data_IF_864071507451
#
_entry.id   IF_864071507451
#
_cell.length_a   1.000
_cell.length_b   1.000
_cell.length_c   1.000
_cell.angle_alpha   90.00
_cell.angle_beta   90.00
_cell.angle_gamma   90.00
#
_symmetry.space_group_name_H-M   'P 1'
#
loop_
_entity.id
_entity.type
_entity.pdbx_description
1 polymer ?
#
# COMPACT_ATOMS: atom_id res chain seq x y z
N UNK A 1 -47.88 23.58 41.71
CA UNK A 1 -47.24 23.72 40.57
C UNK A 1 -45.97 23.86 40.53
N UNK A 2 -45.73 22.45 39.52
CA UNK A 2 -44.36 21.97 39.46
C UNK A 2 -43.78 22.89 38.21
N UNK A 3 -42.02 23.71 38.36
CA UNK A 3 -41.96 24.42 37.14
C UNK A 3 -41.41 23.47 36.31
N UNK A 4 -41.30 23.43 34.74
CA UNK A 4 -41.02 22.72 33.74
C UNK A 4 -39.94 23.62 33.50
N UNK A 5 -38.84 23.50 33.56
CA UNK A 5 -37.33 24.81 33.33
C UNK A 5 -36.94 23.70 31.81
N UNK A 6 -37.77 24.03 30.82
CA UNK A 6 -37.11 23.51 29.30
C UNK A 6 -35.33 24.18 28.95
N UNK A 7 -34.84 23.40 29.83
CA UNK A 7 -32.90 23.53 29.19
C UNK A 7 -32.81 23.53 27.35
N UNK A 8 -32.24 24.40 27.65
CA UNK A 8 -31.52 25.24 26.14
C UNK A 8 -30.82 24.25 25.64
N UNK A 9 -30.93 23.64 24.69
CA UNK A 9 -29.86 22.60 23.67
C UNK A 9 -28.88 23.60 23.04
N UNK A 10 -27.50 23.31 23.75
CA UNK A 10 -26.42 24.80 22.92
C UNK A 10 -26.23 23.59 21.97
N UNK A 11 -26.57 24.36 20.82
CA UNK A 11 -25.71 23.70 19.77
C UNK A 11 -24.56 23.76 19.48
N UNK A 12 -23.98 22.37 19.66
CA UNK A 12 -22.75 22.09 18.95
C UNK A 12 -22.01 22.84 17.80
N UNK A 13 -20.94 23.62 18.52
CA UNK A 13 -19.94 24.45 17.52
C UNK A 13 -18.86 23.57 17.48
N UNK A 14 -19.09 23.01 15.89
CA UNK A 14 -18.23 22.28 15.05
C UNK A 14 -17.24 23.29 15.21
N UNK A 15 -15.98 22.31 15.49
CA UNK A 15 -14.47 23.39 15.08
C UNK A 15 -14.35 23.77 13.90
N UNK A 16 -13.67 24.74 13.95
CA UNK A 16 -13.32 25.81 12.76
C UNK A 16 -12.49 24.89 11.73
N UNK A 17 -13.39 24.72 10.44
CA UNK A 17 -11.96 24.35 9.51
C UNK A 17 -11.18 24.66 9.18
N UNK A 18 -9.56 23.92 9.27
CA UNK A 18 -8.38 23.92 9.76
C UNK A 18 -7.83 25.22 8.32
N UNK A 19 -6.91 26.13 8.28
CA UNK A 19 -6.53 27.17 7.88
C UNK A 19 -5.63 25.86 6.71
N UNK A 20 -4.96 26.73 5.49
CA UNK A 20 -4.49 26.72 4.68
C UNK A 20 -3.17 26.47 5.18
N UNK A 21 -2.42 27.19 6.06
CA UNK A 21 -1.34 27.31 6.55
C UNK A 21 -1.16 26.26 7.66
N UNK A 22 -2.48 25.90 8.34
CA UNK A 22 -2.30 24.52 9.41
C UNK A 22 -2.55 23.43 8.52
N UNK A 23 -2.98 23.03 7.34
CA UNK A 23 -2.95 21.82 6.83
C UNK A 23 -1.90 21.90 6.23
N UNK A 24 -1.02 22.85 5.55
CA UNK A 24 0.58 22.63 5.14
C UNK A 24 1.60 22.17 6.20
N UNK A 25 1.35 22.64 7.70
CA UNK A 25 2.21 21.89 8.83
C UNK A 25 1.97 20.85 8.86
N UNK A 26 0.56 20.57 8.84
CA UNK A 26 -0.43 19.18 9.28
C UNK A 26 0.44 17.90 8.20
N UNK A 27 0.29 18.50 6.99
CA UNK A 27 1.08 17.83 5.82
C UNK A 27 2.56 17.52 6.19
N UNK A 28 2.98 18.12 6.60
CA UNK A 28 4.39 18.28 6.56
C UNK A 28 4.78 17.18 7.93
N UNK A 29 3.89 17.19 8.57
CA UNK A 29 4.01 16.30 9.76
C UNK A 29 3.92 14.72 9.83
N UNK A 30 2.73 14.84 8.85
CA UNK A 30 2.37 13.23 8.43
C UNK A 30 3.48 12.81 7.35
N UNK A 31 3.69 13.82 6.89
CA UNK A 31 5.01 13.27 5.65
C UNK A 31 6.14 12.54 6.69
N UNK A 32 6.72 13.36 7.24
CA UNK A 32 7.69 12.75 8.11
C UNK A 32 7.48 11.48 9.17
N UNK A 33 6.18 11.04 9.43
CA UNK A 33 5.33 9.88 9.88
C UNK A 33 5.77 8.95 9.22
N UNK A 34 5.28 9.17 7.91
CA UNK A 34 5.15 8.37 6.57
C UNK A 34 6.33 7.52 6.18
N UNK A 35 7.53 8.28 6.58
CA UNK A 35 8.97 8.08 5.89
C UNK A 35 9.15 7.33 7.15
N UNK A 36 9.11 7.52 7.82
CA UNK A 36 9.92 6.87 9.17
C UNK A 36 9.10 5.51 9.18
N UNK A 37 7.72 5.36 9.17
CA UNK A 37 7.13 4.17 8.79
C UNK A 37 7.58 3.47 7.95
N UNK A 38 7.55 3.91 6.53
CA UNK A 38 7.95 3.33 5.64
C UNK A 38 9.49 2.18 5.77
N UNK A 39 10.21 3.72 6.32
CA UNK A 39 11.44 3.09 7.02
C UNK A 39 11.52 1.73 7.76
N UNK A 40 10.90 1.67 8.57
CA UNK A 40 10.66 0.49 9.60
C UNK A 40 10.08 -0.16 9.01
N UNK A 41 9.07 -0.69 8.20
CA UNK A 41 8.25 -1.75 7.27
C UNK A 41 9.20 -2.44 7.15
N UNK A 42 10.44 -1.54 6.14
CA UNK A 42 11.10 -2.21 4.91
C UNK A 42 12.09 -3.13 5.90
N UNK A 43 12.71 -2.30 6.89
CA UNK A 43 13.51 -3.00 7.68
C UNK A 43 13.37 -3.93 8.18
N UNK A 44 11.83 -4.23 9.10
CA UNK A 44 10.95 -5.45 9.11
C UNK A 44 10.83 -6.72 8.07
N UNK A 45 10.46 -5.60 7.14
CA UNK A 45 10.29 -6.81 5.72
C UNK A 45 11.64 -7.53 5.68
N UNK A 46 13.07 -7.10 5.50
CA UNK A 46 14.05 -8.20 5.22
C UNK A 46 14.36 -9.04 6.45
N UNK A 47 13.62 -7.91 7.07
CA UNK A 47 13.96 -8.73 8.99
C UNK A 47 12.87 -10.41 9.02
N UNK A 48 12.17 -10.48 8.48
CA UNK A 48 11.53 -11.28 8.16
C UNK A 48 11.58 -12.04 7.09
N UNK A 49 12.15 -12.11 5.79
CA UNK A 49 12.38 -12.59 5.15
C UNK A 49 13.77 -13.14 5.73
N UNK A 50 14.40 -12.64 6.72
CA UNK A 50 15.49 -13.29 6.93
C UNK A 50 15.04 -14.85 8.43
N UNK A 51 14.36 -14.29 8.87
CA UNK A 51 13.76 -15.24 9.55
C UNK A 51 12.53 -16.10 9.35
N UNK A 52 11.79 -16.22 7.89
CA UNK A 52 11.45 -17.32 7.04
C UNK A 52 12.80 -18.49 6.61
N UNK A 53 14.18 -17.79 6.08
CA UNK A 53 15.33 -18.39 5.64
C UNK A 53 15.70 -19.57 6.72
N UNK A 54 15.59 -18.65 8.13
CA UNK A 54 16.59 -19.49 9.14
C UNK A 54 15.28 -20.41 9.72
N UNK A 55 13.97 -20.46 9.87
CA UNK A 55 13.26 -21.04 10.05
C UNK A 55 13.34 -22.09 9.14
N UNK A 56 12.69 -22.12 8.07
CA UNK A 56 13.08 -23.24 7.01
C UNK A 56 14.10 -24.09 7.23
N UNK A 57 15.61 -23.27 7.58
CA UNK A 57 16.92 -24.21 7.58
C UNK A 57 16.37 -24.54 9.05
N UNK A 58 15.88 -24.41 9.93
CA UNK A 58 15.67 -24.93 11.44
C UNK A 58 14.60 -26.15 11.37
N UNK A 59 13.80 -25.75 10.76
CA UNK A 59 12.86 -27.47 10.10
C UNK A 59 13.62 -28.51 9.34
N UNK A 60 14.46 -28.16 8.31
CA UNK A 60 15.20 -29.03 7.71
C UNK A 60 16.24 -29.78 8.15
N UNK A 61 16.57 -28.96 9.82
CA UNK A 61 17.59 -29.43 11.02
C UNK A 61 16.43 -30.46 11.72
N UNK A 62 15.25 -30.38 11.90
CA UNK A 62 14.47 -31.20 12.77
C UNK A 62 14.37 -32.26 12.18
N UNK A 63 14.01 -32.34 10.73
CA UNK A 63 13.62 -33.43 10.03
C UNK A 63 14.65 -34.30 10.21
N UNK A 64 16.19 -33.69 9.92
CA UNK A 64 17.46 -34.53 9.88
C UNK A 64 17.34 -35.41 10.94
N UNK A 65 17.57 -34.55 12.10
CA UNK A 65 17.40 -35.08 13.60
C UNK A 65 16.49 -36.44 13.64
N UNK A 66 15.92 -36.22 13.10
CA UNK A 66 14.36 -36.84 13.73
C UNK A 66 14.79 -38.69 12.77
N UNK A 67 15.13 -37.96 11.50
CA UNK A 67 15.82 -39.32 10.88
C UNK A 67 16.98 -39.98 11.63
N UNK A 68 17.86 -39.03 12.06
CA UNK A 68 19.17 -39.62 13.03
C UNK A 68 18.66 -40.56 14.19
N UNK A 69 17.86 -40.03 15.20
CA UNK A 69 17.00 -40.51 15.63
C UNK A 69 16.47 -42.02 15.69
N UNK A 70 15.74 -41.94 14.56
CA UNK A 70 14.73 -43.06 13.96
C UNK A 70 16.03 -44.58 13.81
N UNK A 71 17.22 -43.69 13.26
CA UNK A 71 18.03 -45.10 13.00
C UNK A 71 18.53 -45.28 14.25
N UNK A 72 19.11 -44.59 15.40
CA UNK A 72 19.38 -44.77 16.41
C UNK A 72 18.50 -45.46 17.37
N UNK A 73 17.02 -45.04 17.11
CA UNK A 73 16.44 -46.22 17.54
C UNK A 73 16.62 -47.52 17.17
N UNK A 74 16.21 -48.19 15.48
CA UNK A 74 16.63 -49.23 15.29
C UNK A 74 17.76 -49.94 15.58
N UNK A 75 19.04 -49.01 15.88
CA UNK A 75 19.92 -49.73 16.22
C UNK A 75 19.75 -50.13 17.73
N UNK A 76 19.33 -49.54 18.63
CA UNK A 76 19.12 -49.86 20.52
C UNK A 76 18.10 -51.30 20.12
N UNK A 77 17.34 -51.00 19.45
CA UNK A 77 16.00 -52.28 19.17
C UNK A 77 16.88 -53.56 18.04
N UNK A 78 17.85 -53.70 17.47
CA UNK A 78 18.39 -54.82 17.32
C UNK A 78 19.47 -55.42 18.38
N UNK A 79 20.18 -54.40 18.91
CA UNK A 79 20.65 -55.31 20.30
C UNK A 79 19.40 -55.67 21.15
N UNK A 80 18.37 -55.07 21.45
CA UNK A 80 17.38 -55.37 22.43
C UNK A 80 17.02 -56.58 22.18
N UNK A 81 16.51 -57.05 20.94
CA UNK A 81 15.82 -58.05 20.08
C UNK A 81 17.49 -59.29 20.10
N UNK A 82 18.93 -59.10 19.87
CA UNK A 82 19.88 -60.18 19.72
C UNK A 82 19.52 -60.43 21.73
N UNK A 83 19.48 -60.36 22.25
CA UNK A 83 19.66 -60.21 23.85
C UNK A 83 18.31 -61.02 24.18
N UNK A 84 17.16 -60.89 23.63
CA UNK A 84 16.09 -61.70 24.46
C UNK A 84 16.06 -63.06 23.19
N UNK A 85 16.61 -62.87 22.18
CA UNK A 85 16.93 -64.11 21.06
C UNK A 85 18.25 -65.08 22.15
N UNK A 86 19.34 -64.46 22.41
CA UNK A 86 19.87 -64.67 23.09
C UNK A 86 19.77 -65.38 24.78
N UNK A 87 18.81 -65.14 25.22
CA UNK A 87 18.53 -65.00 26.69
C UNK A 87 17.50 -66.18 26.54
N UNK A 88 17.20 -66.55 25.71
CA UNK A 88 16.09 -68.19 25.75
C UNK A 88 16.79 -69.77 25.48
N UNK A 89 17.66 -69.91 25.78
CA UNK A 89 18.64 -70.90 26.24
C UNK A 89 20.01 -71.20 25.23
N UNK A 90 20.54 -70.60 24.07
CA UNK A 90 21.76 -70.43 22.95
C UNK A 90 22.61 -69.87 23.40
N UNK A 91 22.94 -68.68 24.17
CA UNK A 91 24.53 -68.67 24.74
C UNK A 91 24.98 -68.74 25.94
N UNK A 92 24.33 -69.91 26.82
CA UNK A 92 25.46 -70.48 27.30
C UNK A 92 25.98 -71.87 27.05
N UNK A 93 25.31 -72.24 25.72
CA UNK A 93 26.10 -73.49 25.21
C UNK A 93 27.52 -72.94 24.47
N UNK A 94 27.54 -71.79 23.65
CA UNK A 94 28.72 -71.32 23.33
C UNK A 94 30.03 -71.14 24.44
N UNK A 95 29.76 -70.09 25.33
CA UNK A 95 30.69 -70.03 26.28
C UNK A 95 31.25 -70.47 27.32
N UNK A 96 30.87 -72.49 27.20
CA UNK A 96 31.54 -73.06 27.36
C UNK A 96 32.64 -74.10 27.51
N UNK A 97 33.43 -73.02 26.03
CA UNK A 97 34.65 -73.70 25.13
C UNK A 97 35.90 -73.13 25.39
N UNK A 98 36.88 -73.52 26.23
CA UNK A 98 37.98 -72.68 26.78
C UNK A 98 38.78 -72.36 25.03
N UNK A 99 38.43 -70.83 25.05
CA UNK A 99 39.66 -70.17 23.47
C UNK A 99 39.88 -68.94 24.09
N UNK A 100 41.06 -68.11 23.94
CA UNK A 100 41.64 -66.94 24.29
C UNK A 100 40.97 -65.96 23.36
N UNK A 101 40.28 -66.24 22.45
CA UNK A 101 39.00 -65.30 21.55
C UNK A 101 37.73 -64.62 22.60
N UNK A 102 37.56 -65.48 22.94
CA UNK A 102 35.76 -64.93 23.35
C UNK A 102 36.85 -63.76 24.79
N UNK A 103 37.44 -63.08 25.37
CA UNK A 103 37.15 -62.10 26.17
C UNK A 103 37.21 -61.35 25.88
N UNK A 104 38.32 -60.71 24.62
CA UNK A 104 38.78 -59.55 23.20
C UNK A 104 37.00 -59.43 22.58
N UNK A 105 36.58 -60.80 22.04
CA UNK A 105 35.16 -60.38 21.44
C UNK A 105 33.96 -59.81 21.99
N UNK A 106 33.95 -60.23 23.73
CA UNK A 106 33.45 -59.67 24.73
C UNK A 106 33.40 -58.43 25.43
N UNK A 107 34.44 -58.03 25.40
CA UNK A 107 34.74 -56.35 25.46
C UNK A 107 34.50 -55.61 24.17
N UNK A 108 34.93 -56.39 22.67
CA UNK A 108 34.34 -55.33 21.58
C UNK A 108 32.81 -55.19 21.91
N UNK A 109 31.85 -56.43 21.88
CA UNK A 109 30.87 -56.38 22.12
C UNK A 109 30.14 -55.31 23.31
N UNK A 110 30.80 -55.26 24.39
CA UNK A 110 30.47 -54.29 25.40
C UNK A 110 30.58 -52.65 24.79
N UNK A 111 32.08 -52.46 24.01
CA UNK A 111 32.71 -51.09 23.56
C UNK A 111 31.18 -50.94 22.67
N UNK A 112 30.83 -51.55 21.51
CA UNK A 112 29.85 -51.36 20.63
C UNK A 112 28.72 -50.77 21.33
N UNK A 113 28.06 -51.57 22.04
CA UNK A 113 26.62 -51.48 22.80
C UNK A 113 26.74 -50.00 23.87
N UNK A 114 27.44 -49.97 23.99
CA UNK A 114 28.06 -49.04 25.07
C UNK A 114 27.81 -47.38 24.44
N UNK A 115 28.36 -47.70 22.91
CA UNK A 115 28.67 -46.59 21.93
C UNK A 115 27.29 -46.68 21.16
N UNK A 116 26.55 -47.27 20.84
CA UNK A 116 25.08 -47.37 20.48
C UNK A 116 24.44 -46.49 21.27
N UNK A 117 24.35 -47.02 22.35
CA UNK A 117 23.44 -46.11 23.36
C UNK A 117 23.90 -45.01 23.86
N UNK A 118 24.92 -44.72 23.70
CA UNK A 118 25.49 -43.37 23.65
C UNK A 118 24.90 -42.29 22.36
N UNK A 119 25.32 -43.25 21.44
CA UNK A 119 24.64 -41.77 20.35
C UNK A 119 23.54 -41.98 19.80
N UNK A 120 22.51 -42.84 20.15
CA UNK A 120 21.03 -42.70 20.85
C UNK A 120 20.61 -41.33 21.39
N UNK A 121 21.12 -41.79 22.97
CA UNK A 121 21.23 -40.63 23.94
C UNK A 121 21.70 -39.01 23.00
N UNK A 122 22.39 -38.81 22.14
CA UNK A 122 23.22 -37.96 21.53
C UNK A 122 22.30 -37.36 20.64
N UNK A 123 21.84 -38.58 19.73
CA UNK A 123 20.15 -38.34 18.87
C UNK A 123 19.46 -37.58 19.26
N UNK A 124 18.96 -38.62 20.51
CA UNK A 124 18.03 -37.92 21.42
C UNK A 124 17.54 -36.08 21.64
N UNK A 125 19.04 -35.94 22.11
CA UNK A 125 19.30 -34.44 22.49
C UNK A 125 19.24 -33.91 21.30
N UNK A 126 19.73 -34.36 20.36
CA UNK A 126 20.14 -33.34 18.98
C UNK A 126 18.84 -32.64 18.64
N UNK A 127 17.66 -33.88 18.33
CA UNK A 127 16.41 -33.45 17.50
C UNK A 127 15.11 -33.04 18.93
N UNK A 128 15.43 -33.18 20.45
CA UNK A 128 15.08 -31.99 21.31
C UNK A 128 15.06 -30.58 20.56
N UNK A 129 16.73 -30.28 20.89
CA UNK A 129 17.50 -29.10 20.40
C UNK A 129 16.77 -28.32 19.33
N UNK A 130 17.07 -29.64 18.52
CA UNK A 130 16.52 -28.81 16.94
C UNK A 130 14.98 -28.60 17.05
N UNK A 131 13.91 -29.16 17.87
CA UNK A 131 12.66 -28.91 17.84
C UNK A 131 12.48 -27.59 18.55
N UNK A 132 13.18 -27.66 19.72
CA UNK A 132 12.66 -26.43 20.48
C UNK A 132 13.47 -25.06 19.92
N UNK A 133 14.43 -25.04 19.11
CA UNK A 133 14.99 -24.07 18.26
C UNK A 133 14.05 -23.96 16.94
N UNK A 134 13.20 -25.01 15.95
CA UNK A 134 12.40 -24.54 15.17
C UNK A 134 10.78 -24.36 15.52
N UNK A 135 10.63 -24.45 17.18
CA UNK A 135 9.36 -23.71 17.38
C UNK A 135 9.53 -22.47 17.31
N UNK A 136 10.71 -22.40 18.56
CA UNK A 136 11.17 -20.89 18.46
C UNK A 136 11.10 -20.05 17.55
N UNK A 137 11.38 -20.43 16.61
CA UNK A 137 11.73 -19.14 14.90
C UNK A 137 10.62 -19.73 14.39
N UNK A 138 9.47 -20.40 14.25
CA UNK A 138 8.36 -20.17 13.76
C UNK A 138 6.89 -19.19 15.12
N UNK A 139 7.56 -19.76 15.85
CA UNK A 139 6.88 -18.39 17.21
C UNK A 139 7.31 -17.13 16.63
N UNK A 140 8.31 -16.72 16.78
CA UNK A 140 9.28 -15.52 16.34
C UNK A 140 8.52 -14.90 15.04
N UNK A 141 8.93 -15.77 13.58
CA UNK A 141 8.12 -15.20 12.56
C UNK A 141 7.16 -15.11 12.58
N UNK A 142 6.00 -15.71 13.44
CA UNK A 142 4.64 -15.73 13.67
C UNK A 142 4.54 -13.79 14.11
N UNK A 143 5.20 -13.50 14.69
CA UNK A 143 4.60 -12.62 15.33
C UNK A 143 5.60 -11.73 14.76
N UNK A 144 6.47 -11.32 14.00
CA UNK A 144 7.27 -10.82 12.83
C UNK A 144 6.41 -10.66 11.90
N UNK A 145 5.74 -11.06 11.57
CA UNK A 145 4.41 -11.39 10.16
C UNK A 145 3.44 -10.52 10.74
N UNK A 146 2.74 -10.97 11.80
CA UNK A 146 1.61 -9.79 12.50
C UNK A 146 2.19 -8.08 12.49
N UNK A 147 3.41 -8.11 13.04
CA UNK A 147 4.02 -6.37 13.02
C UNK A 147 4.24 -5.98 11.85
N UNK A 148 4.70 -6.84 11.05
CA UNK A 148 4.87 -6.15 9.91
C UNK A 148 3.46 -6.09 8.60
N UNK A 149 2.77 -6.94 8.87
CA UNK A 149 1.36 -6.42 8.49
C UNK A 149 0.65 -5.20 9.05
N UNK A 150 0.58 -5.16 10.29
CA UNK A 150 0.43 -3.77 10.93
C UNK A 150 0.83 -2.82 10.80
N UNK A 151 2.45 -3.14 10.73
CA UNK A 151 2.78 -1.84 10.12
C UNK A 151 2.80 -1.20 9.10
N UNK A 152 2.10 -2.23 8.08
CA UNK A 152 2.15 -2.05 6.39
C UNK A 152 0.37 -1.37 6.93
N UNK A 153 -0.41 -1.64 7.76
CA UNK A 153 -1.60 -0.91 7.14
C UNK A 153 -1.81 0.57 7.93
N UNK A 154 -1.08 0.99 9.22
CA UNK A 154 -0.69 2.07 9.93
C UNK A 154 0.30 2.98 8.88
N UNK A 155 0.90 2.45 7.93
CA UNK A 155 1.39 3.47 6.67
C UNK A 155 0.34 3.82 5.62
N UNK A 156 -0.12 2.77 5.56
CA UNK A 156 -1.77 2.95 4.21
C UNK A 156 -2.59 3.85 5.24
N UNK A 157 -2.90 3.87 6.15
CA UNK A 157 -3.53 4.69 7.04
C UNK A 157 -3.58 6.42 6.87
N UNK A 158 -1.54 6.49 7.01
CA UNK A 158 -1.53 7.55 6.91
C UNK A 158 -1.07 8.15 5.88
N UNK A 159 -0.88 7.50 4.36
CA UNK A 159 -1.40 7.87 3.29
C UNK A 159 -2.18 8.57 3.03
N UNK A 160 -3.48 7.64 3.30
CA UNK A 160 -4.84 8.24 3.17
C UNK A 160 -5.35 9.80 3.93
N UNK A 161 -4.61 9.71 5.00
CA UNK A 161 -4.52 10.86 5.42
C UNK A 161 -4.35 12.38 4.96
N UNK A 162 -2.86 12.35 4.12
CA UNK A 162 -1.99 12.52 3.65
C UNK A 162 -2.71 13.51 2.37
N UNK A 163 -3.72 12.12 1.71
CA UNK A 163 -4.46 12.27 0.65
C UNK A 163 -5.78 13.32 0.85
N UNK A 164 -6.30 12.92 2.28
CA UNK A 164 -7.59 13.95 2.58
C UNK A 164 -7.19 15.21 2.67
N UNK A 165 -6.10 15.29 3.24
CA UNK A 165 -5.66 16.75 3.67
C UNK A 165 -5.11 17.51 2.75
N UNK A 166 -4.15 16.68 1.34
CA UNK A 166 -3.74 17.35 0.17
C UNK A 166 -5.43 17.46 -0.33
N UNK A 167 -6.45 17.15 -0.52
CA UNK A 167 -7.77 17.21 -0.74
C UNK A 167 -8.16 18.31 -0.81
N UNK A 168 -8.36 19.00 1.18
CA UNK A 168 -8.58 19.98 1.69
C UNK A 168 -7.84 21.34 1.53
N UNK A 169 -6.57 21.31 0.86
CA UNK A 169 -6.07 22.32 0.18
C UNK A 169 -6.37 22.66 -0.90
N UNK A 170 -7.10 22.58 -1.70
CA UNK A 170 -8.25 22.69 -2.72
C UNK A 170 -9.85 23.76 -2.54
N UNK A 171 -9.37 24.90 -2.93
CA UNK A 171 -10.20 26.07 -1.84
C UNK A 171 -12.04 25.83 -2.20
N UNK A 172 -12.41 26.35 -1.85
CA UNK A 172 -13.73 26.29 -2.70
C UNK A 172 -14.42 27.26 -3.30
N UNK A 173 -14.46 27.56 -4.68
CA UNK A 173 -14.25 28.74 -5.22
C UNK A 173 -15.70 29.65 -4.50
N UNK A 174 -15.83 31.25 -4.57
CA UNK A 174 -16.47 32.12 -4.34
C UNK A 174 -17.73 32.02 -5.06
N UNK A 175 -18.75 32.15 -4.47
CA UNK A 175 -19.81 32.10 -5.14
C UNK A 175 -21.07 30.79 -5.06
N UNK A 176 -20.47 29.94 -4.32
CA UNK A 176 -21.38 28.87 -3.90
C UNK A 176 -22.41 29.17 -3.24
N UNK A 177 -23.81 28.84 -3.68
CA UNK A 177 -24.61 29.02 -2.63
C UNK A 177 -24.91 27.27 -1.77
N UNK A 178 -25.90 27.90 -0.28
CA UNK A 178 -26.68 26.53 0.00
C UNK A 178 -26.93 25.61 -0.82
N UNK A 179 -27.90 25.90 -1.64
CA UNK A 179 -28.74 24.77 -2.61
C UNK A 179 -27.44 23.85 -3.80
N UNK A 180 -26.07 24.44 -3.59
CA UNK A 180 -25.10 23.94 -4.27
C UNK A 180 -24.80 24.97 -5.79
N UNK A 181 -25.71 25.37 -6.07
CA UNK A 181 -25.45 26.47 -7.22
C UNK A 181 -24.44 27.18 -7.16
N UNK A 182 -24.29 27.86 -8.30
CA UNK A 182 -23.47 28.87 -8.35
C UNK A 182 -24.26 30.62 -8.52
N UNK A 183 -23.22 31.76 -7.67
CA UNK A 183 -23.56 32.68 -8.01
C UNK A 183 -23.13 33.50 -9.21
N UNK A 184 -23.90 34.13 -10.28
CA UNK A 184 -23.03 34.98 -11.61
C UNK A 184 -22.07 35.57 -10.94
N UNK A 185 -21.45 35.72 -11.66
CA UNK A 185 -20.13 36.69 -11.70
C UNK A 185 -19.42 37.37 -12.87
N UNK A 186 -19.16 38.69 -12.93
CA UNK A 186 -18.43 39.45 -14.23
C UNK A 186 -17.39 39.14 -14.19
N UNK A 187 -16.88 38.98 -15.43
CA UNK A 187 -15.39 39.28 -15.62
C UNK A 187 -15.15 40.12 -15.14
N UNK A 188 -13.60 40.42 -14.28
CA UNK A 188 -13.49 41.34 -14.14
C UNK A 188 -11.11 41.10 -14.45
N UNK A 189 -10.75 42.24 -14.01
CA UNK A 189 -9.22 42.34 -14.20
C UNK A 189 -9.08 42.15 -15.53
N UNK A 190 -7.76 42.68 -16.02
CA UNK A 190 -7.03 42.50 -17.36
C UNK A 190 -7.02 41.59 -18.09
N UNK A 191 -7.30 40.49 -17.56
CA UNK A 191 -7.54 38.98 -18.10
C UNK A 191 -8.87 38.76 -18.34
N UNK A 192 -9.93 39.42 -18.33
CA UNK A 192 -10.94 39.82 -18.93
C UNK A 192 -11.92 38.41 -18.31
N UNK A 193 -11.69 38.10 -17.47
CA UNK A 193 -12.45 36.31 -16.77
C UNK A 193 -12.81 36.67 -15.40
N UNK A 194 -13.77 35.95 -15.17
CA UNK A 194 -14.17 35.94 -13.54
C UNK A 194 -13.32 35.29 -12.32
N UNK A 195 -13.64 35.78 -11.33
CA UNK A 195 -12.65 35.01 -10.00
C UNK A 195 -12.64 33.55 -10.08
N UNK A 196 -14.03 32.85 -10.51
CA UNK A 196 -13.86 31.66 -10.38
C UNK A 196 -13.20 30.87 -11.54
N UNK A 197 -12.94 31.37 -12.04
CA UNK A 197 -12.37 30.85 -13.92
C UNK A 197 -10.67 31.43 -13.44
N UNK A 198 -10.13 32.48 -12.77
CA UNK A 198 -9.41 32.66 -12.20
C UNK A 198 -8.53 31.67 -11.38
N UNK A 199 -9.47 31.47 -10.32
CA UNK A 199 -9.14 30.71 -9.32
C UNK A 199 -8.63 29.23 -9.57
N UNK A 200 -9.58 28.36 -10.66
CA UNK A 200 -9.47 27.59 -11.47
C UNK A 200 -7.99 27.24 -12.14
N UNK A 201 -8.11 28.09 -12.99
CA UNK A 201 -6.64 28.18 -13.77
C UNK A 201 -5.35 28.37 -13.02
N UNK A 202 -5.67 29.16 -11.83
CA UNK A 202 -4.02 29.22 -10.77
C UNK A 202 -3.86 27.84 -10.43
N UNK A 203 -5.19 27.07 -9.72
CA UNK A 203 -4.98 25.92 -9.23
C UNK A 203 -4.60 24.52 -10.63
N UNK A 204 -4.73 24.89 -11.58
CA UNK A 204 -3.96 23.90 -12.42
C UNK A 204 -2.99 24.10 -12.96
N UNK A 205 -2.49 25.63 -12.67
CA UNK A 205 -0.81 26.29 -13.12
C UNK A 205 -0.22 25.27 -11.51
N UNK A 206 -0.78 25.37 -10.08
CA UNK A 206 0.21 25.10 -8.62
C UNK A 206 0.76 23.65 -9.17
N UNK A 207 -0.79 22.97 -10.02
CA UNK A 207 -0.68 21.11 -9.84
C UNK A 207 0.77 20.93 -10.82
N UNK A 208 0.19 21.74 -12.18
CA UNK A 208 0.97 20.82 -12.85
C UNK A 208 1.72 22.08 -13.69
N UNK A 209 2.95 21.18 -14.71
CA UNK A 209 3.68 22.25 -15.27
C UNK A 209 3.45 22.44 -16.89
N UNK A 210 2.78 23.42 -16.89
CA UNK A 210 2.51 23.72 -18.54
C UNK A 210 3.36 23.80 -19.42
N UNK A 211 3.44 23.38 -20.17
CA UNK A 211 4.39 23.45 -21.08
C UNK A 211 4.13 24.85 -22.54
N UNK A 212 2.45 24.85 -22.62
CA UNK A 212 2.15 25.51 -23.51
C UNK A 212 0.86 27.15 -22.70
N UNK A 213 0.83 28.06 -23.60
CA UNK A 213 -0.15 28.81 -22.96
C UNK A 213 -1.45 28.50 -22.24
N UNK A 214 -2.61 29.24 -21.83
CA UNK A 214 -3.55 28.92 -21.22
C UNK A 214 -4.11 29.94 -21.54
N UNK A 215 -5.43 29.93 -22.46
CA UNK A 215 -6.36 31.13 -23.15
C UNK A 215 -7.29 30.61 -22.59
N UNK A 216 -7.69 31.77 -22.22
CA UNK A 216 -9.03 31.49 -21.33
C UNK A 216 -10.09 32.99 -21.40
N UNK A 217 -9.86 33.78 -22.14
CA UNK A 217 -10.98 34.96 -22.83
C UNK A 217 -10.64 34.85 -24.06
N UNK A 218 -11.87 35.41 -24.91
CA UNK A 218 -11.44 36.16 -26.04
C UNK A 218 -12.64 36.64 -26.92
N UNK A 219 -12.49 37.42 -27.38
CA UNK A 219 -13.93 38.64 -27.39
C UNK A 219 -14.86 38.04 -28.62
N UNK A 220 -14.59 37.04 -29.73
CA UNK A 220 -15.25 36.73 -30.13
C UNK A 220 -16.45 36.03 -29.90
N UNK A 221 -17.96 36.61 -30.15
CA UNK A 221 -19.35 35.90 -29.50
C UNK A 221 -19.28 34.80 -30.18
N UNK A 222 -19.42 33.60 -29.83
CA UNK A 222 -19.00 31.85 -30.48
C UNK A 222 -20.01 31.48 -29.43
N UNK A 223 -21.16 31.86 -29.06
CA UNK A 223 -21.80 31.23 -28.36
C UNK A 223 -21.60 30.37 -27.02
N UNK A 224 -20.03 30.21 -27.12
CA UNK A 224 -19.60 29.71 -25.67
C UNK A 224 -19.16 30.55 -24.65
N UNK A 225 -18.13 29.65 -23.36
CA UNK A 225 -17.66 30.22 -22.03
C UNK A 225 -16.83 31.55 -22.33
N UNK A 226 -15.69 31.32 -23.57
CA UNK A 226 -14.90 31.97 -23.32
C UNK A 226 -15.06 33.73 -23.25
N UNK A 227 -16.29 33.90 -24.38
CA UNK A 227 -16.29 35.65 -24.34
C UNK A 227 -16.93 35.82 -23.25
N UNK A 228 -17.50 35.34 -22.33
CA UNK A 228 -18.81 35.66 -20.99
C UNK A 228 -16.87 35.62 -19.80
N UNK A 229 -15.48 35.33 -20.05
CA UNK A 229 -14.34 34.86 -18.88
C UNK A 229 -14.57 33.56 -18.13
N UNK A 230 -15.86 32.46 -18.70
CA UNK A 230 -16.02 31.59 -18.09
C UNK A 230 -15.23 30.46 -18.28
N UNK A 231 -14.53 30.28 -19.12
CA UNK A 231 -13.67 29.16 -19.44
C UNK A 231 -12.00 29.34 -19.59
N UNK A 232 -11.17 28.08 -19.75
CA UNK A 232 -10.07 28.16 -20.20
C UNK A 232 -9.63 26.79 -21.31
N UNK A 233 -8.61 26.87 -22.23
CA UNK A 233 -8.02 25.99 -22.62
C UNK A 233 -6.74 25.57 -22.15
N UNK A 234 -6.19 24.66 -21.70
CA UNK A 234 -5.00 24.40 -21.48
C UNK A 234 -4.56 23.41 -22.45
N UNK A 235 -3.23 23.98 -23.46
CA UNK A 235 -2.78 23.93 -24.26
C UNK A 235 -1.89 22.54 -24.09
N UNK A 236 -2.04 21.57 -25.08
CA UNK A 236 -0.89 20.66 -25.17
C UNK A 236 -0.20 20.64 -26.36
N UNK A 237 -0.52 21.38 -27.15
CA UNK A 237 0.67 21.71 -28.48
C UNK A 237 0.52 23.31 -28.90
N UNK A 238 1.24 23.53 -29.71
CA UNK A 238 0.88 24.51 -30.38
C UNK A 238 -0.39 25.01 -31.50
N UNK A 239 -1.15 24.25 -30.49
CA UNK A 239 -2.76 24.68 -31.26
C UNK A 239 -2.37 24.27 -33.25
N UNK A 240 -3.82 23.37 -33.27
CA UNK A 240 -3.87 22.51 -34.51
C UNK A 240 -3.25 21.29 -34.72
N UNK A 241 -2.39 21.42 -34.00
CA UNK A 241 -1.54 19.97 -34.12
C UNK A 241 -1.30 19.14 -33.26
N UNK A 242 -1.61 17.89 -33.33
CA UNK A 242 -1.69 16.46 -32.32
C UNK A 242 -0.50 16.63 -31.22
N UNK A 243 -1.08 16.63 -29.73
CA UNK A 243 0.30 17.00 -28.75
C UNK A 243 1.09 15.52 -28.89
N UNK A 244 2.49 15.40 -28.46
CA UNK A 244 3.03 14.41 -27.93
C UNK A 244 2.40 13.84 -27.01
N UNK A 245 2.75 12.37 -27.02
CA UNK A 245 2.28 11.68 -25.76
C UNK A 245 2.61 11.88 -24.58
N UNK A 246 3.90 12.40 -24.16
CA UNK A 246 3.83 13.20 -22.90
C UNK A 246 2.76 14.20 -22.49
N UNK A 247 2.72 14.98 -23.21
CA UNK A 247 1.27 16.01 -23.30
C UNK A 247 0.13 15.53 -23.48
N UNK A 248 -0.18 14.21 -23.93
CA UNK A 248 -1.23 13.63 -24.14
C UNK A 248 -1.53 13.31 -22.71
N UNK A 249 -1.06 12.74 -22.04
CA UNK A 249 -0.93 12.47 -20.67
C UNK A 249 -0.70 13.31 -20.01
N UNK A 250 -0.69 14.38 -19.94
CA UNK A 250 -0.63 15.34 -19.01
C UNK A 250 -1.84 15.88 -19.02
N UNK A 251 -2.67 15.63 -20.84
CA UNK A 251 -4.17 16.40 -20.70
C UNK A 251 -4.77 15.57 -19.97
N UNK A 252 -4.60 13.85 -20.01
CA UNK A 252 -5.62 13.27 -19.19
C UNK A 252 -5.80 13.14 -17.50
N UNK A 253 -4.11 13.87 -17.23
CA UNK A 253 -4.38 14.49 -15.58
C UNK A 253 -4.87 15.40 -15.64
N UNK A 254 -5.00 16.59 -16.52
CA UNK A 254 -5.14 18.24 -16.26
C UNK A 254 -6.92 17.89 -16.25
N UNK A 255 -7.55 16.87 -16.92
CA UNK A 255 -9.10 16.63 -17.18
C UNK A 255 -9.44 15.90 -16.17
N UNK A 256 -9.22 14.48 -16.08
CA UNK A 256 -9.19 14.16 -14.87
C UNK A 256 -9.55 15.07 -13.18
N UNK A 257 -8.44 15.91 -13.30
CA UNK A 257 -8.25 16.97 -12.17
C UNK A 257 -9.10 17.89 -11.78
N UNK A 258 -9.46 17.98 -12.87
CA UNK A 258 -10.83 19.45 -13.38
C UNK A 258 -12.23 18.46 -12.62
N UNK A 259 -12.08 17.51 -13.24
CA UNK A 259 -13.42 16.69 -13.13
C UNK A 259 -13.32 16.26 -11.26
N UNK A 260 -12.62 15.79 -11.03
CA UNK A 260 -12.21 15.51 -9.51
C UNK A 260 -12.57 16.80 -8.41
N UNK A 261 -12.08 18.39 -8.82
CA UNK A 261 -12.62 19.04 -7.99
C UNK A 261 -13.32 20.08 -8.38
N UNK A 262 -13.95 19.49 -9.57
CA UNK A 262 -14.69 20.45 -10.67
C UNK A 262 -16.06 21.21 -9.30
N UNK A 263 -16.86 20.24 -8.38
CA UNK A 263 -17.69 20.51 -7.55
C UNK A 263 -17.15 21.83 -5.99
N UNK A 264 -15.79 21.55 -6.14
CA UNK A 264 -15.25 22.61 -5.34
C UNK A 264 -15.25 24.10 -6.49
N UNK A 265 -14.59 23.84 -7.00
CA UNK A 265 -13.92 24.86 -7.86
C UNK A 265 -15.50 25.51 -9.22
N UNK A 266 -16.52 25.05 -9.49
CA UNK A 266 -17.99 25.26 -10.01
C UNK A 266 -17.48 24.96 -12.18
N UNK A 267 -16.73 23.81 -12.00
CA UNK A 267 -16.64 23.76 -13.28
C UNK A 267 -17.96 23.29 -13.78
N UNK A 268 -18.80 23.66 -14.75
CA UNK A 268 -19.51 23.18 -15.48
C UNK A 268 -19.53 21.59 -16.29
N UNK A 269 -18.79 22.10 -17.67
CA UNK A 269 -17.49 20.76 -18.00
C UNK A 269 -16.37 20.92 -18.44
N UNK A 270 -15.89 19.30 -18.35
CA UNK A 270 -14.75 19.14 -19.36
C UNK A 270 -14.67 18.74 -20.89
N UNK A 271 -14.06 19.57 -21.73
CA UNK A 271 -13.96 18.62 -23.38
C UNK A 271 -12.55 18.23 -23.49
N UNK A 272 -12.52 17.27 -24.02
CA UNK A 272 -11.12 16.83 -24.19
C UNK A 272 -10.62 15.51 -25.06
N UNK A 273 -10.37 15.12 -26.02
CA UNK A 273 -10.35 14.45 -27.25
C UNK A 273 -11.63 14.36 -27.54
N UNK A 274 -12.20 15.01 -27.75
CA UNK A 274 -13.59 15.05 -28.93
C UNK A 274 -14.98 14.45 -27.87
N UNK A 275 -14.54 14.65 -26.26
CA UNK A 275 -15.35 13.94 -25.65
C UNK A 275 -15.75 15.02 -24.45
N UNK A 276 -16.91 14.95 -23.86
CA UNK A 276 -17.45 16.21 -22.74
C UNK A 276 -18.08 15.09 -21.91
N UNK A 277 -17.34 15.67 -20.52
CA UNK A 277 -18.04 15.54 -19.04
C UNK A 277 -18.58 16.12 -18.39
N UNK A 278 -20.11 16.20 -18.40
CA UNK A 278 -20.85 17.64 -17.44
C UNK A 278 -20.69 17.09 -16.26
N UNK A 279 -20.37 17.90 -14.98
CA UNK A 279 -20.56 17.61 -13.92
C UNK A 279 -22.32 17.39 -13.00
N UNK A 280 -23.22 18.02 -13.69
CA UNK A 280 -24.22 17.86 -13.54
C UNK A 280 -25.00 16.23 -13.67
N UNK A 281 -24.13 15.74 -14.70
CA UNK A 281 -24.48 14.57 -15.50
C UNK A 281 -22.97 13.61 -15.77
N UNK A 282 -22.67 13.19 -14.99
CA UNK A 282 -20.84 12.70 -14.35
C UNK A 282 -21.24 11.85 -15.76
N UNK A 283 -19.82 11.22 -16.53
CA UNK A 283 -20.05 10.04 -17.66
C UNK A 283 -19.05 10.80 -18.68
N UNK A 284 -17.73 10.25 -19.67
CA UNK A 284 -17.83 11.23 -20.93
C UNK A 284 -18.75 10.60 -21.61
N UNK A 285 -18.62 11.40 -22.94
CA UNK A 285 -20.01 11.19 -23.73
C UNK A 285 -19.22 11.73 -25.06
N UNK A 286 -19.23 11.39 -26.39
CA UNK A 286 -18.50 11.08 -27.45
C UNK A 286 -19.33 12.72 -28.54
N UNK A 287 -18.96 13.39 -29.04
CA UNK A 287 -19.17 14.74 -29.34
C UNK A 287 -18.91 14.30 -30.74
N UNK A 288 -19.27 14.96 -32.03
CA UNK A 288 -19.71 14.75 -33.12
C UNK A 288 -18.16 15.48 -33.78
N UNK A 289 -17.96 14.82 -34.66
CA UNK A 289 -16.27 15.48 -35.12
C UNK A 289 -16.97 16.43 -36.03
N UNK A 290 -15.95 17.70 -35.41
CA UNK A 290 -15.82 19.63 -35.79
C UNK A 290 -14.82 19.90 -36.75
N UNK A 291 -14.68 19.02 -37.27
CA UNK A 291 -13.71 19.39 -38.47
C UNK A 291 -11.98 19.27 -38.16
N UNK A 292 -11.46 19.41 -37.21
CA UNK A 292 -10.00 19.53 -36.60
C UNK A 292 -9.90 19.13 -35.81
N UNK A 293 -8.39 19.25 -35.09
CA UNK A 293 -7.20 18.75 -34.40
C UNK A 293 -8.01 19.93 -32.69
N UNK A 294 -7.94 20.85 -32.63
CA UNK A 294 -8.69 22.01 -32.37
C UNK A 294 -9.91 22.06 -31.85
N UNK A 295 -10.72 21.86 -32.82
CA UNK A 295 -12.06 21.88 -32.71
C UNK A 295 -12.89 20.84 -32.33
N UNK A 296 -11.94 19.54 -32.18
CA UNK A 296 -12.64 18.34 -31.62
C UNK A 296 -11.70 18.20 -30.14
N UNK A 297 -10.56 19.03 -29.97
CA UNK A 297 -10.08 19.47 -28.05
C UNK A 297 -9.21 18.53 -28.01
N UNK A 298 -8.07 18.13 -29.30
CA UNK A 298 -7.28 17.19 -28.95
C UNK A 298 -6.25 17.41 -28.36
N UNK A 299 -5.64 18.94 -28.79
CA UNK A 299 -4.52 19.60 -28.56
C UNK A 299 -4.95 20.90 -27.47
N UNK A 300 -5.83 20.23 -26.43
CA UNK A 300 -6.27 21.34 -25.08
C UNK A 300 -6.98 20.45 -24.29
N UNK A 301 -7.02 20.71 -23.17
CA UNK A 301 -8.10 20.41 -22.33
C UNK A 301 -8.84 21.52 -22.05
N UNK A 302 -10.11 21.61 -22.48
CA UNK A 302 -11.41 22.64 -22.38
C UNK A 302 -12.06 22.37 -21.24
N UNK A 303 -12.27 23.61 -19.88
CA UNK A 303 -12.41 23.71 -19.12
C UNK A 303 -13.86 24.93 -18.86
N UNK A 304 -14.97 24.55 -18.65
CA UNK A 304 -16.08 25.61 -18.73
C UNK A 304 -16.59 25.76 -17.21
N UNK A 305 -17.06 26.89 -16.48
CA UNK A 305 -17.50 27.51 -14.98
C UNK A 305 -18.47 27.70 -15.50
N UNK A 306 -19.42 27.38 -13.70
CA UNK A 306 -20.66 28.17 -13.90
C UNK A 306 -20.95 29.79 -13.61
#
# INVERSE_FOLDING_TARGET
MAGLMLGQATAGNAAPKPTEKQLKSQLASLGKKVDKLIGEYNAKRVAVAKAKAAEKSARERLASAETDLKAAENQVGDIAQLRYQAGGLGMVGELMSPGYGDAAMLQQLQAEQSAKLSGFTSARNARKKAADDATKLTAQLRDDVVQVTAQRKDAEKLIGQIKDKLDQLIPTAPGKKANGSWAPELPTGSDNITPRTRLMRAEVKSHFSLSFPVGCYRAENDGGEHPLGRACDFMLSSGGAMPSAAQAALGDQVAAWAIKNGRKLGVKYVIYKQRIYNLGFPGWRAMSNRGGVTANHFDHVHVSMY
#
